data_IF_285576126128
#
_entry.id   IF_285576126128
#
_cell.length_a   1.000
_cell.length_b   1.000
_cell.length_c   1.000
_cell.angle_alpha   90.00
_cell.angle_beta   90.00
_cell.angle_gamma   90.00
#
_symmetry.space_group_name_H-M   'P 1'
#
loop_
_entity.id
_entity.type
_entity.pdbx_description
1 polymer ?
#
# COMPACT_ATOMS: atom_id res chain seq x y z
N UNK A 1 21.41 -19.34 27.24
CA UNK A 1 22.29 -17.83 27.33
C UNK A 1 21.93 -17.34 28.03
N UNK A 2 23.10 -16.89 29.40
CA UNK A 2 22.51 -15.49 29.98
C UNK A 2 22.56 -14.29 29.73
N UNK A 3 21.88 -13.17 28.67
CA UNK A 3 21.86 -12.09 28.59
C UNK A 3 22.02 -11.09 29.51
N UNK A 4 23.19 -10.27 30.50
CA UNK A 4 22.98 -9.25 31.56
C UNK A 4 21.67 -8.40 30.90
N UNK A 5 20.97 -7.71 32.26
CA UNK A 5 19.78 -7.31 32.36
C UNK A 5 20.80 -5.83 32.06
N UNK A 6 21.69 -5.75 32.12
CA UNK A 6 22.42 -4.41 31.08
C UNK A 6 22.29 -4.40 29.89
N UNK A 7 21.99 -5.12 29.33
CA UNK A 7 22.28 -5.18 27.50
C UNK A 7 21.02 -5.15 27.18
N UNK A 8 19.79 -5.36 28.07
CA UNK A 8 18.47 -5.14 27.79
C UNK A 8 18.47 -3.21 27.81
N UNK A 9 16.97 -3.72 26.81
CA UNK A 9 16.72 -1.82 26.60
C UNK A 9 16.06 -1.73 27.95
N UNK A 10 16.00 0.14 28.48
CA UNK A 10 15.52 0.49 29.21
C UNK A 10 14.78 1.63 29.16
N UNK A 11 15.19 2.56 30.33
CA UNK A 11 13.82 3.58 29.83
C UNK A 11 14.43 5.16 29.54
N UNK A 12 14.04 5.71 28.96
CA UNK A 12 14.32 6.94 28.25
C UNK A 12 15.61 7.39 29.35
N UNK A 13 16.85 8.01 28.32
CA UNK A 13 17.77 8.24 28.98
C UNK A 13 17.26 9.82 29.01
N UNK A 14 17.80 10.09 30.29
CA UNK A 14 17.77 11.66 30.52
C UNK A 14 18.75 11.90 30.79
N UNK A 15 19.83 11.57 31.86
CA UNK A 15 21.26 12.25 31.70
C UNK A 15 22.07 12.39 30.57
N UNK A 16 23.57 12.92 30.20
CA UNK A 16 24.18 13.01 29.01
C UNK A 16 25.28 11.48 29.36
N UNK A 17 25.41 11.25 30.35
CA UNK A 17 26.22 10.11 31.23
C UNK A 17 25.48 8.28 30.69
N UNK A 18 23.95 8.47 31.22
CA UNK A 18 22.60 7.27 30.58
C UNK A 18 22.72 7.51 29.11
N UNK A 19 23.07 8.58 28.57
CA UNK A 19 22.89 8.66 26.96
C UNK A 19 24.25 7.35 26.10
N UNK A 20 25.06 8.40 27.14
CA UNK A 20 26.47 7.59 26.89
C UNK A 20 26.74 6.22 26.92
N UNK A 21 25.97 5.82 27.84
CA UNK A 21 26.24 4.68 28.48
C UNK A 21 25.04 3.29 27.33
N UNK A 22 23.79 4.41 26.90
CA UNK A 22 22.87 3.50 26.14
C UNK A 22 23.52 3.36 24.41
N UNK A 23 24.19 4.52 24.19
CA UNK A 23 24.63 4.43 23.10
C UNK A 23 25.67 3.17 22.72
N UNK A 24 26.46 3.26 24.21
CA UNK A 24 27.30 2.17 23.97
C UNK A 24 26.84 0.56 24.35
N UNK A 25 25.84 0.53 24.62
CA UNK A 25 25.05 -1.01 24.87
C UNK A 25 24.44 -1.09 23.42
N UNK A 26 24.00 -0.06 22.79
CA UNK A 26 23.68 -0.47 21.38
C UNK A 26 24.67 0.04 20.06
N UNK A 27 25.80 -0.24 20.62
CA UNK A 27 27.20 -0.38 19.79
C UNK A 27 27.36 0.76 18.92
N UNK A 28 26.77 1.96 19.26
CA UNK A 28 26.54 3.07 18.18
C UNK A 28 27.36 4.26 19.06
N UNK A 29 27.56 5.29 18.02
CA UNK A 29 28.53 6.25 18.68
C UNK A 29 27.30 7.82 19.77
N UNK A 30 28.12 8.41 20.59
CA UNK A 30 26.96 8.76 21.30
C UNK A 30 26.32 9.98 20.57
N UNK A 31 27.44 10.41 19.27
CA UNK A 31 26.59 11.67 18.71
C UNK A 31 25.58 11.12 18.15
N UNK A 32 25.25 9.71 17.00
CA UNK A 32 24.81 9.84 16.45
C UNK A 32 23.29 8.86 17.08
N UNK A 33 22.99 8.88 18.20
CA UNK A 33 22.14 8.16 19.31
C UNK A 33 21.33 9.24 19.48
N UNK A 34 19.93 9.17 19.04
CA UNK A 34 18.63 9.76 19.33
C UNK A 34 17.83 8.95 19.66
N UNK A 35 17.55 8.87 20.96
CA UNK A 35 15.91 8.15 21.48
C UNK A 35 14.96 8.37 20.54
N UNK A 36 13.94 7.75 20.85
CA UNK A 36 12.31 8.49 20.32
C UNK A 36 12.23 9.35 21.68
N UNK A 37 10.99 10.02 21.22
CA UNK A 37 10.41 10.88 22.10
C UNK A 37 9.99 10.54 23.51
N UNK A 38 10.20 11.26 25.02
CA UNK A 38 9.76 10.64 25.97
C UNK A 38 8.39 10.41 25.94
N UNK A 39 7.28 10.66 24.95
CA UNK A 39 5.99 10.80 25.16
C UNK A 39 5.08 9.67 25.58
N UNK A 40 5.39 8.17 25.99
CA UNK A 40 4.95 7.22 26.86
C UNK A 40 4.33 6.46 26.12
N UNK A 41 4.97 6.10 24.39
CA UNK A 41 4.83 5.23 24.03
C UNK A 41 5.66 3.75 23.93
N UNK A 42 6.04 3.57 24.98
CA UNK A 42 7.24 2.47 25.65
C UNK A 42 8.03 1.91 24.66
N UNK A 43 8.80 3.09 23.81
CA UNK A 43 10.31 2.55 22.87
C UNK A 43 11.55 2.97 24.18
N UNK A 44 11.34 3.81 25.27
CA UNK A 44 11.83 3.20 26.26
C UNK A 44 13.36 4.00 25.88
N UNK A 45 14.93 3.39 25.84
CA UNK A 45 15.85 3.76 25.14
C UNK A 45 16.31 3.51 23.75
N UNK A 46 15.39 2.98 22.83
CA UNK A 46 15.55 1.75 21.86
C UNK A 46 15.91 3.03 21.09
N UNK A 47 17.38 2.73 19.99
CA UNK A 47 17.84 3.85 18.74
C UNK A 47 16.73 4.34 17.65
N UNK A 48 16.05 5.44 17.58
CA UNK A 48 15.42 5.98 16.74
C UNK A 48 16.39 5.94 15.14
N UNK A 49 16.69 4.67 14.71
CA UNK A 49 17.29 4.94 13.55
C UNK A 49 16.35 5.39 12.20
N UNK A 50 17.28 5.63 11.34
CA UNK A 50 16.34 6.39 9.69
C UNK A 50 15.07 5.38 9.45
N UNK A 51 13.96 6.38 9.15
CA UNK A 51 13.41 5.06 8.02
C UNK A 51 13.07 4.75 7.03
N UNK A 52 14.34 4.26 6.34
CA UNK A 52 14.63 3.65 5.42
C UNK A 52 14.55 2.26 5.17
N UNK A 53 14.19 1.33 4.02
CA UNK A 53 13.79 0.69 3.80
C UNK A 53 15.66 -0.38 3.28
N UNK A 54 15.47 -1.56 3.98
CA UNK A 54 16.64 -2.70 3.99
C UNK A 54 16.84 -2.42 2.01
N UNK A 55 16.03 -2.23 1.25
CA UNK A 55 15.98 -2.11 0.14
C UNK A 55 17.46 -1.35 -0.42
N UNK A 56 17.40 0.03 0.35
CA UNK A 56 18.22 1.20 0.20
C UNK A 56 19.74 0.76 0.53
N UNK A 57 20.15 -0.57 1.32
CA UNK A 57 21.27 -0.85 1.67
C UNK A 57 21.94 -1.35 0.80
N UNK A 58 23.52 -1.03 0.60
CA UNK A 58 24.61 -1.43 -0.78
C UNK A 58 24.36 -3.24 -0.46
N UNK A 59 23.60 -3.86 -1.86
CA UNK A 59 23.80 -4.74 -2.46
C UNK A 59 24.73 -5.81 -2.79
N UNK A 60 25.85 -5.48 -2.77
CA UNK A 60 27.38 -5.40 -2.61
C UNK A 60 28.29 -5.88 -2.12
N UNK A 61 27.86 -5.38 -0.70
CA UNK A 61 28.88 -5.46 0.29
C UNK A 61 28.39 -6.64 0.82
N UNK A 62 29.40 -7.47 1.62
CA UNK A 62 28.75 -9.06 1.98
C UNK A 62 28.18 -9.06 3.22
N UNK A 63 27.32 -8.96 3.54
CA UNK A 63 26.31 -8.89 4.95
C UNK A 63 26.25 -10.05 5.58
N UNK A 64 26.77 -10.02 6.94
CA UNK A 64 26.28 -11.20 7.64
C UNK A 64 25.14 -12.31 7.57
N UNK A 65 23.93 -11.31 7.15
CA UNK A 65 22.10 -11.74 7.00
C UNK A 65 22.19 -11.04 5.53
N UNK A 66 22.32 -11.99 4.19
CA UNK A 66 22.86 -11.52 2.98
C UNK A 66 21.30 -11.39 2.50
N UNK A 67 20.29 -11.87 3.22
CA UNK A 67 18.87 -11.79 2.85
C UNK A 67 18.23 -10.55 3.64
N UNK A 68 18.55 -9.72 4.57
CA UNK A 68 18.02 -8.78 5.52
C UNK A 68 19.34 -7.64 5.10
N UNK A 69 20.09 -8.23 4.07
CA UNK A 69 21.52 -6.52 3.99
C UNK A 69 21.70 -6.33 5.91
N UNK A 70 22.16 -7.24 6.84
CA UNK A 70 22.26 -6.92 8.26
C UNK A 70 23.53 -6.99 8.44
N UNK A 71 24.49 -6.43 9.48
CA UNK A 71 25.14 -7.19 10.25
C UNK A 71 25.35 -7.00 11.34
N UNK A 72 26.50 -8.40 11.86
CA UNK A 72 25.77 -8.53 13.29
C UNK A 72 26.80 -7.50 14.36
N UNK A 73 25.61 -7.10 15.39
CA UNK A 73 25.95 -6.25 16.01
C UNK A 73 25.68 -4.73 16.15
N UNK A 74 24.93 -4.34 14.55
CA UNK A 74 24.17 -3.34 14.18
C UNK A 74 22.95 -3.20 14.34
N UNK A 75 22.22 -1.95 15.40
CA UNK A 75 21.28 -1.85 15.94
C UNK A 75 19.93 -2.16 15.06
N UNK A 76 19.26 -2.62 15.49
CA UNK A 76 18.03 -3.08 14.36
C UNK A 76 16.70 -1.35 14.16
N UNK A 77 15.67 -1.48 12.94
CA UNK A 77 15.41 -0.83 12.82
C UNK A 77 13.95 -0.89 14.01
N UNK A 78 13.07 -0.10 14.38
CA UNK A 78 11.75 -0.43 15.61
C UNK A 78 11.18 -1.49 14.43
N UNK A 79 10.82 -0.55 13.48
CA UNK A 79 9.78 -0.47 12.75
C UNK A 79 10.52 -1.90 11.66
N UNK A 80 11.22 -2.58 11.87
CA UNK A 80 12.70 -3.61 11.34
C UNK A 80 11.32 -4.66 10.15
N UNK A 81 10.35 -4.92 11.09
CA UNK A 81 9.26 -6.26 10.15
C UNK A 81 8.70 -5.57 9.34
N UNK A 82 7.97 -3.90 9.04
CA UNK A 82 7.93 -2.89 7.98
C UNK A 82 8.80 -2.92 6.97
N UNK A 83 10.38 -2.77 7.11
CA UNK A 83 11.14 -2.48 6.17
C UNK A 83 12.17 -3.61 5.59
N UNK A 84 11.61 -4.53 6.04
CA UNK A 84 12.20 -5.80 5.09
C UNK A 84 11.72 -6.05 3.87
N UNK A 85 12.61 -6.31 2.77
CA UNK A 85 12.91 -6.44 1.36
C UNK A 85 11.54 -7.11 0.52
N UNK A 86 10.81 -7.83 1.68
CA UNK A 86 8.94 -8.11 0.91
C UNK A 86 8.23 -7.38 1.29
N UNK A 87 8.46 -6.13 1.62
CA UNK A 87 7.21 -5.33 2.08
C UNK A 87 7.67 -3.66 1.49
N UNK A 88 7.67 -2.92 2.73
CA UNK A 88 7.39 -1.24 2.13
C UNK A 88 8.87 -0.77 1.77
N UNK A 89 8.73 -0.52 0.98
CA UNK A 89 10.18 0.04 0.04
C UNK A 89 10.13 1.49 -0.37
N UNK A 90 11.73 2.35 0.47
CA UNK A 90 11.55 3.27 0.60
C UNK A 90 12.63 4.56 -0.35
N UNK A 91 12.92 3.39 -1.09
CA UNK A 91 14.06 3.32 -2.22
C UNK A 91 13.51 4.59 -2.64
N UNK A 92 13.97 5.78 -3.62
CA UNK A 92 13.74 7.14 -4.59
C UNK A 92 13.47 6.74 -5.53
N UNK A 93 12.31 7.27 -6.00
CA UNK A 93 11.74 7.00 -7.26
C UNK A 93 12.50 8.53 -8.52
N UNK A 94 12.60 7.90 -9.51
CA UNK A 94 12.98 9.48 -10.44
C UNK A 94 11.51 10.14 -10.50
N UNK A 95 10.63 9.68 -10.04
CA UNK A 95 9.54 10.97 -10.24
C UNK A 95 8.85 10.97 -8.89
N UNK A 96 8.40 12.96 -8.20
CA UNK A 96 8.38 12.97 -6.61
C UNK A 96 7.09 12.17 -6.63
N UNK A 97 6.72 11.81 -5.22
CA UNK A 97 5.14 11.46 -4.77
C UNK A 97 4.00 11.91 -5.44
N UNK A 98 3.75 13.26 -5.58
CA UNK A 98 2.86 14.29 -5.51
C UNK A 98 2.86 14.10 -7.32
N UNK A 99 3.60 14.20 -7.84
CA UNK A 99 3.49 13.93 -9.47
C UNK A 99 2.69 12.80 -10.01
N UNK A 100 3.40 11.92 -9.02
CA UNK A 100 2.74 10.43 -9.84
C UNK A 100 1.51 10.24 -9.29
N UNK A 101 1.32 10.67 -8.10
CA UNK A 101 -0.69 10.67 -7.32
C UNK A 101 -1.41 11.41 -8.33
N UNK A 102 -1.07 12.83 -8.79
CA UNK A 102 -1.33 13.83 -9.46
C UNK A 102 -2.32 13.55 -10.72
N UNK A 103 -0.93 12.70 -11.44
CA UNK A 103 -1.18 11.62 -12.87
C UNK A 103 -1.88 10.58 -12.36
N UNK A 104 -2.09 9.98 -11.82
CA UNK A 104 -2.89 8.48 -11.64
C UNK A 104 -4.10 9.09 -11.15
N UNK A 105 -4.32 10.30 -10.29
CA UNK A 105 -5.87 10.96 -9.85
C UNK A 105 -6.02 11.56 -11.46
N UNK A 106 -5.38 12.25 -12.09
CA UNK A 106 -5.91 12.77 -13.18
C UNK A 106 -6.48 12.00 -14.37
N UNK A 107 -5.53 10.77 -14.71
CA UNK A 107 -5.93 9.86 -15.17
C UNK A 107 -7.27 9.47 -15.01
N UNK A 108 -7.73 8.44 -14.18
CA UNK A 108 -8.51 8.13 -13.58
C UNK A 108 -10.12 8.70 -13.32
N UNK A 109 -9.91 10.27 -12.97
CA UNK A 109 -10.66 11.12 -12.82
C UNK A 109 -11.31 11.49 -14.71
N UNK A 110 -10.43 12.00 -15.54
CA UNK A 110 -10.86 11.55 -16.59
C UNK A 110 -11.50 10.56 -17.52
N UNK A 111 -10.84 9.43 -16.94
CA UNK A 111 -11.57 8.18 -17.61
C UNK A 111 -12.81 7.79 -17.28
N UNK A 112 -13.11 8.12 -15.57
CA UNK A 112 -14.66 8.40 -15.11
C UNK A 112 -15.35 9.14 -16.06
N UNK A 113 -14.82 10.17 -15.98
CA UNK A 113 -15.75 11.40 -16.69
C UNK A 113 -16.47 10.94 -18.16
N UNK A 114 -15.17 10.57 -18.65
CA UNK A 114 -15.60 10.30 -20.40
C UNK A 114 -16.37 8.62 -20.24
N UNK A 115 -16.28 7.53 -19.16
CA UNK A 115 -17.41 6.53 -19.33
C UNK A 115 -18.73 7.35 -18.98
N UNK A 116 -18.96 8.18 -18.39
CA UNK A 116 -19.92 8.80 -17.66
C UNK A 116 -20.70 9.50 -18.82
N UNK A 117 -19.93 10.61 -20.06
CA UNK A 117 -20.26 10.93 -20.89
C UNK A 117 -20.73 10.05 -21.96
N UNK A 118 -19.72 8.98 -22.30
CA UNK A 118 -20.19 7.73 -22.84
C UNK A 118 -21.77 6.96 -22.61
N UNK A 119 -22.34 7.27 -21.10
CA UNK A 119 -23.38 6.94 -21.21
C UNK A 119 -24.56 8.18 -21.19
N UNK A 120 -24.24 9.29 -21.18
CA UNK A 120 -25.22 10.21 -21.41
C UNK A 120 -25.10 10.38 -23.06
N UNK A 121 -24.09 9.87 -23.96
CA UNK A 121 -24.26 9.93 -25.88
C UNK A 121 -23.92 8.90 -25.85
N UNK A 122 -24.80 7.62 -25.78
CA UNK A 122 -24.19 6.23 -26.38
C UNK A 122 -24.67 6.56 -27.85
N UNK A 123 -23.45 5.50 -27.94
CA UNK A 123 -23.51 4.93 -29.85
C UNK A 123 -24.46 3.96 -30.01
N UNK A 124 -24.90 4.02 -30.93
CA UNK A 124 -26.19 3.26 -31.57
C UNK A 124 -26.03 2.88 -32.94
N UNK A 125 -26.32 2.13 -34.09
CA UNK A 125 -26.42 1.59 -34.93
C UNK A 125 -28.19 2.39 -35.13
N UNK A 126 -27.90 3.02 -36.47
CA UNK A 126 -29.04 3.67 -36.96
C UNK A 126 -29.94 2.43 -38.05
N UNK A 127 -30.26 1.82 -36.54
CA UNK A 127 -31.58 0.58 -36.79
C UNK A 127 -32.58 0.09 -36.37
N UNK A 128 -33.63 0.21 -36.34
CA UNK A 128 -35.07 -0.07 -35.21
C UNK A 128 -34.77 -0.99 -34.58
N UNK A 129 -35.30 -0.76 -33.60
CA UNK A 129 -35.41 -2.03 -32.64
C UNK A 129 -35.47 -3.39 -33.19
N UNK A 130 -34.68 -4.72 -32.68
CA UNK A 130 -34.92 -6.24 -33.31
C UNK A 130 -36.72 -6.50 -32.93
N UNK A 131 -37.27 -6.69 -34.45
CA UNK A 131 -38.61 -7.10 -34.27
C UNK A 131 -38.56 -8.78 -33.73
N UNK A 132 -39.44 -9.60 -32.90
CA UNK A 132 -39.52 -10.81 -32.64
C UNK A 132 -41.12 -11.31 -32.82
N UNK A 133 -41.24 -12.79 -33.61
CA UNK A 133 -42.63 -13.05 -33.43
C UNK A 133 -43.10 -13.33 -32.00
N UNK A 134 -44.71 -13.98 -32.43
CA UNK A 134 -45.09 -14.48 -31.07
C UNK A 134 -45.12 -13.69 -29.78
N UNK A 135 -45.68 -12.31 -30.22
CA UNK A 135 -45.85 -11.29 -29.45
C UNK A 135 -44.29 -11.46 -28.11
N UNK A 136 -43.35 -10.86 -29.15
CA UNK A 136 -42.21 -10.89 -28.36
C UNK A 136 -41.70 -12.13 -27.76
N UNK A 137 -41.96 -13.07 -28.52
CA UNK A 137 -41.24 -15.03 -28.00
C UNK A 137 -41.70 -14.79 -26.48
N UNK A 138 -42.86 -14.66 -26.37
CA UNK A 138 -43.77 -14.78 -24.86
C UNK A 138 -43.32 -15.90 -23.66
N UNK A 139 -43.81 -16.77 -24.57
CA UNK A 139 -43.74 -18.43 -23.80
C UNK A 139 -42.42 -18.62 -23.90
N UNK A 140 -41.59 -18.43 -24.69
CA UNK A 140 -39.84 -18.85 -24.77
C UNK A 140 -38.85 -18.09 -23.87
N UNK A 141 -39.65 -16.67 -23.74
CA UNK A 141 -39.42 -16.32 -22.36
C UNK A 141 -39.53 -16.16 -21.24
N UNK A 142 -40.71 -17.28 -20.83
CA UNK A 142 -40.96 -17.68 -19.41
C UNK A 142 -42.19 -17.30 -19.18
N UNK A 143 -43.39 -16.33 -20.23
CA UNK A 143 -44.50 -16.14 -19.89
C UNK A 143 -45.40 -16.85 -19.62
N UNK A 144 -46.97 -16.64 -18.66
CA UNK A 144 -47.58 -17.21 -17.79
C UNK A 144 -48.26 -17.55 -19.29
N UNK A 145 -48.64 -18.79 -19.55
CA UNK A 145 -49.38 -20.14 -20.57
C UNK A 145 -50.62 -19.76 -19.87
N UNK A 146 -51.43 -19.29 -19.00
CA UNK A 146 -52.50 -19.16 -18.63
C UNK A 146 -53.16 -17.51 -18.96
N UNK A 147 -52.42 -16.90 -19.21
CA UNK A 147 -52.31 -15.49 -19.12
C UNK A 147 -51.78 -15.16 -20.83
N UNK A 148 -53.10 -14.66 -21.72
CA UNK A 148 -52.55 -13.39 -22.59
C UNK A 148 -52.07 -12.57 -22.47
N UNK A 149 -50.92 -12.76 -23.52
CA UNK A 149 -49.74 -11.63 -23.61
C UNK A 149 -50.62 -10.36 -24.48
N UNK A 150 -49.98 -9.30 -23.67
CA UNK A 150 -50.28 -7.61 -24.74
C UNK A 150 -50.05 -8.40 -26.56
N UNK A 151 -50.56 -8.07 -27.09
CA UNK A 151 -50.82 -8.51 -28.62
C UNK A 151 -49.68 -7.45 -29.13
N UNK A 152 -48.58 -7.64 -29.60
CA UNK A 152 -47.52 -7.26 -30.94
C UNK A 152 -47.31 -7.89 -31.71
N UNK A 153 -48.23 -6.76 -32.78
CA UNK A 153 -47.86 -6.91 -34.34
C UNK A 153 -47.18 -6.24 -35.24
N UNK A 154 -46.30 -6.82 -35.64
CA UNK A 154 -44.84 -6.70 -36.65
C UNK A 154 -45.66 -6.43 -38.09
N UNK A 155 -45.85 -5.60 -39.02
CA UNK A 155 -46.32 -5.31 -40.24
C UNK A 155 -44.55 -4.79 -40.88
N UNK A 156 -44.92 -5.17 -42.48
CA UNK A 156 -44.16 -5.05 -43.61
C UNK A 156 -44.10 -3.99 -43.94
N UNK A 157 -42.81 -2.79 -43.99
CA UNK A 157 -42.35 -1.82 -44.52
C UNK A 157 -42.59 -1.31 -46.01
#
# INVERSE_FOLDING_TARGET
SEMSKDLLPGPYPRTPEERAAAAKKYNMRVEDYEPYPDDGFGYGDYPKLPNKSLHEKDPWYQWDQPDMRHNWGEPMHWDFDMYIRNRVDTSPTPVPWHTMRNHLLAFLGTMLIMFALGEFYPYYRPVGPKQYPFNNLYLERGGDPNKEPPVVTHYEI
#
